data_IF_635081135033
#
_entry.id   IF_635081135033
#
_cell.length_a   1.000
_cell.length_b   1.000
_cell.length_c   1.000
_cell.angle_alpha   90.00
_cell.angle_beta   90.00
_cell.angle_gamma   90.00
#
_symmetry.space_group_name_H-M   'P 1'
#
loop_
_entity.id
_entity.type
_entity.pdbx_description
1 polymer ?
#
# COMPACT_ATOMS: atom_id res chain seq x y z
N UNK A 1 -11.17 -3.67 -2.20
CA UNK A 1 -10.77 -2.08 -3.19
C UNK A 1 -11.31 -2.16 -4.58
N UNK A 2 -11.82 -1.34 -4.59
CA UNK A 2 -12.33 -1.10 -6.42
C UNK A 2 -11.83 0.12 -6.80
N UNK A 3 -10.84 -0.27 -7.82
CA UNK A 3 -10.16 1.07 -8.60
C UNK A 3 -10.68 1.42 -10.00
N UNK A 4 -11.05 2.47 -10.11
CA UNK A 4 -11.47 2.88 -11.42
C UNK A 4 -10.75 3.99 -12.03
N UNK A 5 -10.28 4.02 -13.69
CA UNK A 5 -9.52 4.95 -14.38
C UNK A 5 -9.97 6.71 -14.15
N UNK A 6 -10.92 6.82 -13.77
CA UNK A 6 -11.73 7.92 -13.36
C UNK A 6 -11.14 8.69 -11.45
N UNK A 7 -10.75 7.35 -11.02
CA UNK A 7 -10.35 8.18 -9.57
C UNK A 7 -8.95 9.30 -9.82
N UNK A 8 -9.08 10.50 -8.96
CA UNK A 8 -7.70 10.93 -8.62
C UNK A 8 -6.45 10.31 -7.39
N UNK A 9 -5.95 10.86 -7.37
CA UNK A 9 -4.46 10.17 -6.74
C UNK A 9 -5.10 10.47 -5.08
N UNK A 10 -6.24 11.38 -4.58
CA UNK A 10 -6.12 11.33 -3.38
C UNK A 10 -7.21 9.84 -2.75
N UNK A 11 -8.17 10.05 -4.13
CA UNK A 11 -9.40 8.86 -3.82
C UNK A 11 -8.66 7.41 -3.53
N UNK A 12 -7.71 7.01 -4.76
CA UNK A 12 -6.67 6.26 -4.10
C UNK A 12 -5.66 6.03 -3.50
N UNK A 13 -5.26 6.98 -2.45
CA UNK A 13 -4.50 6.95 -1.31
C UNK A 13 -5.21 6.89 -0.19
N UNK A 14 -6.67 7.40 0.01
CA UNK A 14 -7.31 7.09 0.99
C UNK A 14 -7.90 5.88 1.42
N UNK A 15 -8.17 5.47 0.16
CA UNK A 15 -8.50 3.65 0.03
C UNK A 15 -7.50 2.75 0.60
N UNK A 16 -6.09 3.18 -0.24
CA UNK A 16 -4.98 2.12 0.10
C UNK A 16 -4.50 2.60 1.64
N UNK A 17 -4.54 3.61 1.99
CA UNK A 17 -4.55 3.46 3.65
C UNK A 17 -5.95 3.18 4.12
N UNK A 18 -6.82 3.45 4.14
CA UNK A 18 -8.56 2.52 4.98
C UNK A 18 -7.96 1.05 4.75
N UNK A 19 -7.20 0.23 3.58
CA UNK A 19 -6.85 -1.07 3.83
C UNK A 19 -5.56 -1.50 4.43
N UNK A 20 -4.35 -0.51 4.36
CA UNK A 20 -3.79 -0.53 5.83
C UNK A 20 -4.07 -0.16 7.11
N UNK A 21 -5.21 0.53 7.38
CA UNK A 21 -5.79 0.29 8.50
C UNK A 21 -6.51 -0.67 9.27
N UNK A 22 -7.21 -0.99 8.16
CA UNK A 22 -7.91 -2.36 8.38
C UNK A 22 -7.04 -3.43 9.15
N UNK A 23 -5.64 -3.65 8.29
CA UNK A 23 -5.01 -4.62 9.36
C UNK A 23 -4.26 -4.00 10.47
N UNK A 24 -4.45 -2.46 10.79
CA UNK A 24 -3.44 -2.30 12.07
C UNK A 24 -3.95 -3.04 13.45
N UNK A 25 -4.86 -4.15 13.47
CA UNK A 25 -5.32 -4.88 14.63
C UNK A 25 -3.82 -5.92 14.83
N UNK A 26 -2.93 -5.80 13.83
CA UNK A 26 -2.02 -6.78 13.54
C UNK A 26 -0.58 -6.49 14.13
N UNK A 27 -0.57 -5.14 14.52
CA UNK A 27 1.14 -3.85 14.64
C UNK A 27 0.91 -4.84 15.90
N UNK A 28 2.58 -4.95 16.36
CA UNK A 28 3.26 -5.35 17.39
C UNK A 28 3.22 -4.32 18.60
N UNK A 29 2.32 -4.58 19.36
CA UNK A 29 2.17 -3.95 21.19
C UNK A 29 3.39 -4.01 21.70
N UNK A 30 4.15 -3.37 22.38
CA UNK A 30 5.08 -3.45 23.27
C UNK A 30 4.25 -4.16 24.51
N UNK A 31 4.57 -5.22 24.81
CA UNK A 31 4.18 -6.04 25.49
C UNK A 31 5.39 -6.43 27.04
N UNK A 32 6.35 -6.07 26.98
CA UNK A 32 7.66 -6.18 27.81
C UNK A 32 8.27 -5.32 28.06
N UNK A 33 8.64 -4.94 29.20
CA UNK A 33 9.12 -3.67 30.14
C UNK A 33 10.45 -3.60 29.04
N UNK A 34 11.31 -4.64 28.96
CA UNK A 34 12.84 -4.29 28.37
C UNK A 34 12.66 -3.97 26.73
N UNK A 35 11.50 -4.17 25.99
CA UNK A 35 11.09 -3.72 24.79
C UNK A 35 10.91 -2.21 25.03
N UNK A 36 9.94 -1.61 26.29
CA UNK A 36 9.44 -0.59 26.05
C UNK A 36 10.57 0.64 25.80
N UNK A 37 11.74 -0.25 27.37
CA UNK A 37 13.13 0.43 27.56
C UNK A 37 13.80 0.58 26.15
N UNK A 38 13.80 -0.51 25.16
CA UNK A 38 14.82 -0.40 23.98
C UNK A 38 13.85 0.71 23.32
N UNK A 39 13.33 0.86 22.83
CA UNK A 39 11.65 1.81 22.12
C UNK A 39 12.37 3.35 22.64
N UNK A 40 12.38 3.44 23.60
CA UNK A 40 12.46 4.58 24.35
C UNK A 40 13.92 5.57 24.22
N UNK A 41 15.06 4.47 24.81
CA UNK A 41 16.30 4.83 24.80
C UNK A 41 17.00 4.02 23.88
N UNK A 42 16.66 3.71 22.77
CA UNK A 42 17.07 3.26 21.77
C UNK A 42 17.14 3.81 20.73
N UNK A 43 18.64 4.38 19.97
CA UNK A 43 18.72 5.16 18.60
C UNK A 43 17.69 4.96 17.86
N UNK A 44 17.20 3.71 17.42
CA UNK A 44 16.47 2.88 16.37
C UNK A 44 15.07 3.69 16.09
N UNK A 45 14.64 4.11 17.24
CA UNK A 45 13.42 4.99 17.40
C UNK A 45 13.18 6.49 17.47
N UNK A 46 14.66 7.29 17.04
CA UNK A 46 14.90 8.98 17.71
C UNK A 46 14.05 9.37 17.04
N UNK A 47 13.62 9.35 15.78
CA UNK A 47 13.28 10.15 14.63
C UNK A 47 11.62 10.06 14.75
N UNK A 48 11.39 9.30 15.74
CA UNK A 48 9.93 9.16 15.99
C UNK A 48 9.52 9.60 17.76
N UNK A 49 8.46 10.64 17.66
CA UNK A 49 8.14 11.43 19.35
C UNK A 49 6.84 10.53 19.56
N UNK A 50 6.33 9.94 20.99
CA UNK A 50 4.38 9.66 20.79
C UNK A 50 4.22 11.30 21.33
N UNK A 51 3.01 11.37 20.53
CA UNK A 51 2.30 12.44 20.72
C UNK A 51 1.22 12.20 21.34
N UNK A 52 1.27 13.17 22.14
CA UNK A 52 -0.35 13.46 23.17
C UNK A 52 0.02 12.47 24.33
N UNK A 53 1.05 11.84 25.32
CA UNK A 53 0.87 11.00 26.00
C UNK A 53 0.89 11.90 27.04
N UNK A 54 -0.62 11.36 27.59
CA UNK A 54 -1.44 11.71 28.90
C UNK A 54 -1.10 10.70 30.11
N UNK A 55 0.16 10.63 30.86
CA UNK A 55 0.60 10.06 31.94
C UNK A 55 -0.02 10.21 32.90
N UNK A 56 -1.29 10.92 33.34
CA UNK A 56 -2.27 10.94 34.28
C UNK A 56 -2.97 9.93 35.04
N UNK A 57 -3.21 9.06 33.90
CA UNK A 57 -3.61 7.57 34.86
C UNK A 57 -2.45 6.29 34.71
N UNK A 58 -1.35 7.28 34.86
CA UNK A 58 0.03 6.15 35.02
C UNK A 58 0.00 6.00 36.75
N UNK A 59 0.11 4.64 37.43
CA UNK A 59 0.31 4.23 38.78
C UNK A 59 1.46 4.13 39.09
N UNK A 60 2.47 4.13 38.11
CA UNK A 60 4.57 3.86 38.03
C UNK A 60 4.58 4.59 37.01
N UNK A 61 5.77 4.68 36.87
CA UNK A 61 7.08 4.88 36.02
C UNK A 61 7.28 3.79 35.13
N UNK A 62 7.05 2.65 35.17
CA UNK A 62 7.02 1.43 34.64
C UNK A 62 6.02 1.56 33.69
N UNK A 63 4.66 1.90 34.19
CA UNK A 63 3.22 2.23 33.10
C UNK A 63 3.41 3.33 32.17
N UNK A 64 4.48 4.28 32.75
CA UNK A 64 4.96 6.18 32.31
C UNK A 64 5.29 5.28 30.83
N UNK A 65 5.98 4.88 31.02
CA UNK A 65 7.30 4.02 30.11
C UNK A 65 6.83 2.90 28.85
N UNK A 66 6.03 2.13 29.26
CA UNK A 66 4.85 1.43 28.65
C UNK A 66 4.48 2.20 27.67
N UNK A 67 3.53 3.14 27.92
CA UNK A 67 2.42 4.19 27.23
C UNK A 67 3.49 5.00 26.26
N UNK A 68 4.28 5.45 26.76
CA UNK A 68 5.31 6.28 25.76
C UNK A 68 5.98 5.59 24.83
N UNK A 69 6.52 4.21 25.10
CA UNK A 69 6.82 3.23 24.23
C UNK A 69 6.25 3.02 23.17
N UNK A 70 4.60 2.64 23.47
CA UNK A 70 3.71 2.22 22.50
C UNK A 70 2.99 3.60 21.65
N UNK A 71 3.36 4.57 22.48
CA UNK A 71 3.21 5.83 21.59
C UNK A 71 3.91 6.50 20.21
N UNK A 72 5.21 5.93 20.85
CA UNK A 72 6.47 5.65 19.75
C UNK A 72 6.42 5.20 18.42
N UNK A 73 6.01 3.78 18.63
CA UNK A 73 5.84 3.08 17.99
C UNK A 73 4.51 2.95 17.29
N UNK A 74 3.58 3.81 18.02
CA UNK A 74 2.37 3.83 16.36
C UNK A 74 2.47 5.22 16.18
N UNK A 75 3.64 6.19 16.23
CA UNK A 75 3.77 6.97 15.52
C UNK A 75 4.45 6.74 14.54
N UNK A 76 5.54 5.50 14.55
CA UNK A 76 6.64 5.17 13.29
C UNK A 76 5.79 4.22 12.59
N UNK A 77 4.18 3.64 13.22
CA UNK A 77 3.65 2.77 12.00
C UNK A 77 2.87 3.52 11.59
N UNK A 78 1.89 5.05 11.49
CA UNK A 78 1.46 5.78 11.08
C UNK A 78 2.10 6.76 9.88
N UNK A 79 3.64 7.05 10.54
CA UNK A 79 4.69 7.35 9.26
C UNK A 79 4.95 6.17 8.14
N UNK A 80 5.09 5.37 8.79
CA UNK A 80 5.69 3.78 7.63
C UNK A 80 4.66 3.65 6.51
N UNK A 81 3.48 3.77 7.17
CA UNK A 81 2.23 3.24 6.28
C UNK A 81 2.08 4.26 5.32
N UNK A 82 1.50 5.58 6.01
CA UNK A 82 1.58 6.61 4.86
C UNK A 82 2.54 6.72 3.85
N UNK A 83 3.78 6.64 4.24
CA UNK A 83 4.79 6.17 2.86
C UNK A 83 4.17 4.98 2.17
N UNK A 84 4.23 4.00 2.86
CA UNK A 84 3.75 3.08 2.00
C UNK A 84 2.17 3.13 1.29
N UNK A 85 1.58 3.91 1.69
CA UNK A 85 0.29 4.23 1.00
C UNK A 85 0.63 5.20 -0.12
N UNK A 86 1.52 6.10 -0.33
CA UNK A 86 1.95 7.15 -1.20
C UNK A 86 2.80 6.51 -2.00
N UNK A 87 3.72 5.56 -1.92
CA UNK A 87 4.17 4.41 -2.98
C UNK A 87 3.63 3.86 -3.64
N UNK A 88 2.06 2.90 -3.01
CA UNK A 88 1.17 2.11 -4.03
C UNK A 88 0.34 3.26 -4.66
N UNK A 89 -0.20 4.22 -4.14
CA UNK A 89 -1.12 4.92 -5.03
C UNK A 89 -0.22 5.32 -5.86
N UNK A 90 1.23 6.02 -5.96
CA UNK A 90 1.67 6.23 -7.21
C UNK A 90 1.68 5.12 -8.69
N UNK A 91 1.99 3.87 -7.98
CA UNK A 91 1.74 2.68 -8.84
C UNK A 91 0.55 2.45 -9.19
N UNK A 92 -0.66 2.70 -8.89
CA UNK A 92 -1.95 2.62 -9.07
C UNK A 92 -2.44 3.72 -10.24
N UNK A 93 -1.95 4.61 -10.09
CA UNK A 93 -1.69 6.17 -10.35
C UNK A 93 -1.04 5.78 -11.97
N UNK A 94 0.29 5.48 -12.23
CA UNK A 94 0.94 5.06 -13.48
C UNK A 94 0.08 3.73 -13.83
N UNK A 95 -0.27 3.07 -13.08
CA UNK A 95 -1.18 2.20 -13.77
C UNK A 95 -2.40 2.51 -14.90
N UNK A 96 -3.20 3.77 -14.33
CA UNK A 96 -4.32 4.18 -14.40
C UNK A 96 -4.24 5.30 -15.69
N UNK A 97 -2.77 5.48 -16.01
CA UNK A 97 -2.66 6.77 -17.09
C UNK A 97 -1.81 5.97 -18.01
N UNK A 98 -1.62 4.52 -18.10
CA UNK A 98 -1.11 3.51 -18.89
C UNK A 98 -2.41 2.72 -19.72
N UNK A 99 -3.34 2.84 -18.79
CA UNK A 99 -4.43 2.17 -19.43
C UNK A 99 -5.81 3.15 -19.96
N UNK A 100 -5.35 4.69 -19.43
CA UNK A 100 -5.96 5.82 -20.35
C UNK A 100 -5.58 6.09 -21.61
N UNK A 101 -4.27 5.88 -21.72
CA UNK A 101 -2.96 6.42 -22.49
C UNK A 101 -3.58 5.16 -23.73
N UNK A 102 -4.58 4.01 -23.53
CA UNK A 102 -5.14 2.94 -24.50
C UNK A 102 -6.14 3.34 -24.78
N UNK A 103 -6.92 4.09 -24.45
CA UNK A 103 -8.48 4.44 -24.76
C UNK A 103 -9.38 3.73 -23.30
N UNK A 104 -8.81 3.01 -22.22
CA UNK A 104 -9.49 2.18 -21.58
C UNK A 104 -9.65 3.31 -20.97
N UNK A 105 -11.30 3.14 -19.97
CA UNK A 105 -11.79 3.74 -18.98
C UNK A 105 -12.73 2.88 -18.51
N UNK A 106 -12.40 2.65 -17.25
CA UNK A 106 -13.31 1.39 -16.18
C UNK A 106 -12.75 0.99 -15.46
N UNK A 107 -13.23 0.10 -14.86
CA UNK A 107 -12.63 -1.12 -13.58
C UNK A 107 -11.55 -1.65 -14.02
N UNK A 108 -10.11 -1.51 -12.90
CA UNK A 108 -8.98 -1.95 -12.36
C UNK A 108 -9.21 -2.87 -11.97
N UNK A 109 -8.64 -4.22 -11.98
CA UNK A 109 -8.65 -5.23 -11.01
C UNK A 109 -7.24 -5.30 -10.07
N UNK A 110 -7.40 -5.55 -9.04
CA UNK A 110 -6.22 -6.42 -8.26
C UNK A 110 -6.10 -7.51 -7.64
N UNK A 111 -4.80 -8.37 -8.17
CA UNK A 111 -5.29 -9.65 -8.04
C UNK A 111 -3.63 -10.39 -7.09
N UNK A 112 -3.63 -10.90 -6.23
CA UNK A 112 -2.04 -11.83 -5.52
C UNK A 112 -1.56 -12.38 -6.77
N UNK A 113 -1.79 -12.48 -7.61
CA UNK A 113 -1.19 -13.01 -8.67
C UNK A 113 -1.33 -12.57 -9.98
N UNK A 114 -0.55 -12.64 -11.34
CA UNK A 114 -0.26 -12.65 -12.65
C UNK A 114 -1.16 -12.50 -13.12
N UNK A 115 -2.39 -12.10 -13.62
CA UNK A 115 -3.47 -13.25 -14.61
C UNK A 115 -3.29 -12.98 -16.26
N UNK A 116 -2.01 -12.47 -16.88
CA UNK A 116 -1.51 -12.56 -18.10
C UNK A 116 -0.01 -13.05 -18.10
N UNK A 117 0.53 -13.16 -17.32
CA UNK A 117 2.00 -13.12 -17.23
C UNK A 117 2.64 -14.56 -17.91
N UNK A 118 1.35 -15.32 -18.08
CA UNK A 118 1.96 -17.09 -19.00
C UNK A 118 1.86 -16.63 -20.43
N UNK A 119 1.61 -15.36 -21.12
CA UNK A 119 1.50 -15.23 -22.35
C UNK A 119 2.61 -13.95 -22.80
N UNK A 120 2.96 -14.17 -24.09
CA UNK A 120 3.79 -13.07 -24.33
C UNK A 120 3.24 -11.51 -24.56
N UNK A 121 3.37 -10.68 -24.01
CA UNK A 121 2.76 -9.07 -24.24
C UNK A 121 3.62 -8.52 -25.59
N UNK A 122 2.66 -7.46 -26.01
CA UNK A 122 3.52 -7.25 -27.50
C UNK A 122 4.63 -5.86 -26.64
N UNK A 123 4.20 -5.10 -26.07
CA UNK A 123 5.25 -4.26 -25.82
C UNK A 123 5.22 -4.40 -24.09
N UNK A 124 6.48 -3.67 -22.99
CA UNK A 124 6.33 -2.94 -22.30
C UNK A 124 6.96 -1.88 -21.79
N UNK A 125 6.32 -0.62 -21.19
CA UNK A 125 7.37 0.53 -20.84
C UNK A 125 8.17 0.39 -19.84
N UNK A 126 8.12 1.77 -19.72
CA UNK A 126 9.57 1.54 -18.79
C UNK A 126 9.73 1.70 -17.59
N UNK A 127 8.43 1.65 -16.81
CA UNK A 127 8.07 1.49 -15.74
C UNK A 127 7.49 -0.36 -15.19
N UNK A 128 7.18 -0.73 -16.24
CA UNK A 128 7.46 -2.59 -16.61
C UNK A 128 5.52 -2.42 -16.30
N UNK A 129 4.84 -1.80 -16.88
CA UNK A 129 3.91 -2.00 -17.56
C UNK A 129 3.29 -2.89 -18.87
N UNK A 130 2.87 -3.93 -18.64
CA UNK A 130 3.03 -5.28 -19.87
C UNK A 130 2.00 -5.02 -20.25
N UNK A 131 1.83 -5.12 -21.96
CA UNK A 131 0.91 -4.37 -22.87
C UNK A 131 0.43 -5.56 -23.76
N UNK A 132 -0.57 -6.46 -23.92
CA UNK A 132 -0.94 -7.68 -24.36
C UNK A 132 -2.29 -6.95 -25.38
N UNK A 133 -2.08 -7.29 -26.55
CA UNK A 133 -2.97 -7.02 -27.78
C UNK A 133 -3.50 -8.40 -28.93
N UNK A 134 -4.38 -8.35 -28.74
CA UNK A 134 -5.44 -9.69 -29.62
C UNK A 134 -5.03 -11.01 -29.07
N UNK A 135 -5.13 -11.36 -27.52
CA UNK A 135 -5.04 -12.44 -26.82
C UNK A 135 -5.81 -13.73 -27.66
N UNK A 136 -4.48 -14.14 -27.70
CA UNK A 136 -4.97 -15.48 -29.01
C UNK A 136 -5.85 -16.49 -27.56
N UNK A 137 -7.38 -16.89 -27.78
CA UNK A 137 -7.73 -17.94 -26.98
C UNK A 137 -9.53 -16.77 -26.18
N UNK A 138 -8.75 -15.75 -25.98
CA UNK A 138 -9.67 -14.77 -25.40
C UNK A 138 -10.42 -13.56 -26.39
N UNK A 139 -10.65 -13.85 -27.37
CA UNK A 139 -11.59 -13.64 -28.88
C UNK A 139 -10.97 -12.15 -29.20
N UNK A 140 -9.61 -12.14 -29.30
CA UNK A 140 -8.82 -10.84 -29.33
C UNK A 140 -9.16 -9.74 -28.53
N UNK A 141 -9.30 -9.83 -27.11
CA UNK A 141 -9.11 -8.60 -26.37
C UNK A 141 -7.63 -8.15 -25.85
N UNK A 142 -7.63 -7.00 -25.99
CA UNK A 142 -6.53 -6.40 -25.30
C UNK A 142 -6.56 -6.18 -23.62
N UNK A 143 -5.57 -6.22 -22.72
CA UNK A 143 -5.17 -6.51 -21.26
C UNK A 143 -3.87 -5.37 -21.31
N UNK A 144 -4.02 -5.04 -20.15
CA UNK A 144 -2.90 -4.82 -19.54
C UNK A 144 -2.72 -5.38 -18.25
N UNK A 145 -1.39 -5.38 -17.67
CA UNK A 145 -0.66 -5.80 -16.48
C UNK A 145 0.49 -4.96 -16.14
N UNK A 146 0.39 -4.67 -14.70
CA UNK A 146 1.28 -4.25 -13.90
C UNK A 146 1.44 -4.92 -12.02
N UNK A 147 3.07 -4.80 -12.16
CA UNK A 147 3.26 -5.28 -10.41
C UNK A 147 2.95 -4.16 -9.20
N UNK A 148 1.92 -3.57 -9.08
CA UNK A 148 2.09 -2.37 -7.76
C UNK A 148 2.61 -2.61 -6.90
N UNK A 149 2.86 -3.95 -6.24
CA UNK A 149 3.37 -4.03 -4.93
C UNK A 149 4.21 -5.63 -4.98
N UNK A 150 4.40 -6.02 -3.99
CA UNK A 150 5.30 -7.36 -4.29
C UNK A 150 3.95 -7.96 -4.09
N UNK A 151 3.83 -8.73 -5.18
CA UNK A 151 2.91 -10.38 -5.08
C UNK A 151 1.46 -9.45 -5.06
N UNK A 152 1.18 -8.45 -5.62
CA UNK A 152 -0.07 -7.56 -6.10
C UNK A 152 -0.02 -6.88 -7.58
N UNK A 153 -0.53 -7.67 -8.08
CA UNK A 153 -1.08 -6.83 -9.68
C UNK A 153 -2.36 -6.65 -9.99
N UNK A 154 -1.93 -4.90 -10.46
CA UNK A 154 -2.98 -4.44 -11.73
C UNK A 154 -3.27 -5.16 -12.92
N UNK A 155 -4.57 -5.33 -13.37
CA UNK A 155 -5.05 -5.51 -14.55
C UNK A 155 -6.29 -5.40 -15.29
N UNK A 156 -6.55 -4.92 -16.47
CA UNK A 156 -7.55 -4.78 -17.08
C UNK A 156 -7.62 -5.45 -18.57
N UNK A 157 -9.04 -5.77 -18.92
CA UNK A 157 -8.94 -6.51 -19.94
C UNK A 157 -9.87 -6.18 -20.75
N UNK A 158 -9.92 -6.00 -22.38
CA UNK A 158 -11.15 -4.87 -22.92
C UNK A 158 -11.22 -5.47 -24.37
N UNK A 159 -12.04 -5.53 -24.82
CA UNK A 159 -12.55 -5.23 -26.62
C UNK A 159 -12.33 -3.97 -27.27
N UNK A 160 -10.93 -3.72 -28.18
CA UNK A 160 -10.61 -2.65 -28.68
C UNK A 160 -11.26 -2.77 -29.83
#
# INVERSE_FOLDING_TARGET
>A
MEVHTDMFSDEVRDMVQERIDIHQDSIADVTYYHEAFEVVAGSDWNDYESEDNDFSNCDSSMQALMQEANGIVNTAWYSISGEVAEEITAEIMHFIEAAQGEDYNGKISLAACTTHGWTPHAKEDLEGVCFYYNLEGEKGLSALEYQVASGVYASICWNK
#
